data_IF_898368459836
#
_entry.id   IF_898368459836
#
_cell.length_a   1.000
_cell.length_b   1.000
_cell.length_c   1.000
_cell.angle_alpha   90.00
_cell.angle_beta   90.00
_cell.angle_gamma   90.00
#
_symmetry.space_group_name_H-M   'P 1'
#
loop_
_entity.id
_entity.type
_entity.pdbx_description
1 polymer ?
#
# COMPACT_ATOMS: atom_id res chain seq x y z
N UNK A 1 -21.86 29.87 9.52
CA UNK A 1 -20.85 30.17 8.85
C UNK A 1 -19.79 30.91 8.83
N UNK A 2 -18.58 30.92 9.62
CA UNK A 2 -17.42 31.65 10.12
C UNK A 2 -16.54 32.07 9.07
N UNK A 3 -17.00 32.79 8.16
CA UNK A 3 -16.20 33.38 7.05
C UNK A 3 -14.80 33.66 7.38
N UNK A 4 -13.41 33.24 7.04
CA UNK A 4 -12.13 33.76 7.52
C UNK A 4 -12.67 35.26 6.44
N UNK A 5 -12.17 36.62 7.67
CA UNK A 5 -12.43 37.53 7.38
C UNK A 5 -11.12 38.35 6.06
N UNK A 6 -9.89 37.28 5.77
CA UNK A 6 -9.14 37.16 4.97
C UNK A 6 -9.76 37.08 3.59
N UNK A 7 -10.47 35.91 3.45
CA UNK A 7 -11.46 35.59 2.10
C UNK A 7 -12.67 35.83 2.02
N UNK A 8 -12.84 36.88 2.67
CA UNK A 8 -14.41 37.92 2.31
C UNK A 8 -14.02 38.65 0.72
N UNK A 9 -13.05 39.01 0.20
CA UNK A 9 -13.17 39.51 -1.17
C UNK A 9 -13.34 38.55 -2.13
N UNK A 10 -13.20 37.48 -1.87
CA UNK A 10 -13.63 36.69 -2.81
C UNK A 10 -15.10 36.12 -3.31
N UNK A 11 -16.16 36.46 -2.50
CA UNK A 11 -17.35 36.46 -2.77
C UNK A 11 -17.62 37.68 -3.77
N UNK A 12 -16.48 38.97 -3.50
CA UNK A 12 -17.46 40.05 -4.35
C UNK A 12 -16.79 39.60 -5.70
N UNK A 13 -16.11 38.02 -6.27
CA UNK A 13 -15.81 37.93 -7.62
C UNK A 13 -17.29 37.35 -8.48
N UNK A 14 -17.32 37.88 -9.55
CA UNK A 14 -18.13 37.02 -10.58
C UNK A 14 -18.39 35.85 -10.32
N UNK A 15 -19.61 34.69 -10.11
CA UNK A 15 -19.01 33.31 -9.75
C UNK A 15 -19.62 32.61 -11.15
N UNK A 16 -18.66 31.64 -12.36
CA UNK A 16 -18.66 30.88 -13.11
C UNK A 16 -18.88 29.79 -12.69
N UNK A 17 -20.10 28.89 -13.59
CA UNK A 17 -20.14 27.57 -13.75
C UNK A 17 -19.66 27.05 -14.70
N UNK A 18 -18.43 25.53 -14.72
CA UNK A 18 -18.02 25.08 -15.92
C UNK A 18 -18.49 23.71 -15.85
N UNK A 19 -18.68 22.83 -17.06
CA UNK A 19 -19.09 21.73 -16.99
C UNK A 19 -17.75 20.72 -17.66
N UNK A 20 -17.43 20.39 -16.54
CA UNK A 20 -16.03 19.21 -16.83
C UNK A 20 -16.70 17.81 -17.32
N UNK A 21 -15.83 17.82 -18.93
CA UNK A 21 -16.41 17.12 -19.84
C UNK A 21 -16.59 15.14 -18.90
N UNK A 22 -17.67 14.26 -19.17
CA UNK A 22 -16.98 12.83 -18.85
C UNK A 22 -15.54 12.17 -19.39
N UNK A 23 -14.69 11.68 -18.60
CA UNK A 23 -13.45 10.94 -19.18
C UNK A 23 -14.04 9.68 -18.84
N UNK A 24 -14.52 8.92 -20.32
CA UNK A 24 -14.58 8.15 -20.01
C UNK A 24 -13.53 6.84 -20.86
N UNK A 25 -12.73 6.32 -20.05
CA UNK A 25 -11.84 5.24 -20.71
C UNK A 25 -12.06 3.80 -19.78
N UNK A 26 -11.45 2.61 -20.75
CA UNK A 26 -11.71 1.72 -20.82
C UNK A 26 -9.99 1.24 -20.29
N UNK A 27 -10.47 0.01 -19.24
CA UNK A 27 -8.93 -0.85 -19.34
C UNK A 27 -8.53 -1.57 -19.98
N UNK A 28 -7.74 -2.16 -20.40
CA UNK A 28 -7.46 -3.52 -21.21
C UNK A 28 -8.01 -4.72 -20.24
N UNK A 29 -7.69 -4.66 -19.44
CA UNK A 29 -7.26 -5.74 -18.41
C UNK A 29 -8.03 -5.87 -17.11
N UNK A 30 -8.70 -6.30 -16.44
CA UNK A 30 -9.12 -6.17 -14.85
C UNK A 30 -9.18 -7.50 -14.60
N UNK A 31 -8.77 -8.12 -12.84
CA UNK A 31 -8.97 -9.83 -12.53
C UNK A 31 -10.08 -10.17 -12.81
N UNK A 32 -10.07 -10.96 -13.26
CA UNK A 32 -11.98 -11.94 -14.08
C UNK A 32 -11.82 -12.93 -12.51
N UNK A 33 -10.50 -14.11 -11.95
CA UNK A 33 -10.68 -14.86 -11.38
C UNK A 33 -9.81 -14.71 -10.20
N UNK A 34 -10.24 -15.90 -9.07
CA UNK A 34 -8.70 -15.78 -7.98
C UNK A 34 -7.58 -15.36 -8.30
N UNK A 35 -7.33 -16.29 -9.13
CA UNK A 35 -5.77 -16.30 -9.72
C UNK A 35 -5.21 -14.79 -10.19
N UNK A 36 -5.72 -14.54 -11.17
CA UNK A 36 -5.77 -12.99 -11.71
C UNK A 36 -5.51 -11.80 -10.40
N UNK A 37 -6.09 -12.09 -9.25
CA UNK A 37 -6.17 -11.72 -8.07
C UNK A 37 -4.90 -11.68 -7.52
N UNK A 38 -4.84 -13.35 -6.93
CA UNK A 38 -3.22 -13.46 -6.30
C UNK A 38 -2.37 -13.32 -7.21
N UNK A 39 -1.99 -13.33 -8.75
CA UNK A 39 -0.96 -12.62 -9.62
C UNK A 39 -0.85 -10.89 -9.44
N UNK A 40 -1.97 -10.00 -8.49
CA UNK A 40 -2.04 -8.90 -8.58
C UNK A 40 -1.40 -8.89 -7.09
N UNK A 41 -1.63 -9.88 -6.03
CA UNK A 41 -1.05 -9.72 -5.07
C UNK A 41 0.48 -9.95 -5.07
N UNK A 42 0.86 -11.13 -5.75
CA UNK A 42 2.02 -11.39 -5.52
C UNK A 42 3.00 -10.36 -6.85
N UNK A 43 2.45 -9.51 -7.33
CA UNK A 43 3.16 -8.61 -8.36
C UNK A 43 3.57 -7.68 -7.42
N UNK A 44 2.71 -7.13 -6.45
CA UNK A 44 2.41 -6.07 -5.42
C UNK A 44 3.69 -5.62 -4.93
N UNK A 45 3.81 -7.09 -3.92
CA UNK A 45 4.77 -7.80 -3.42
C UNK A 45 6.38 -8.22 -3.79
N UNK A 46 6.38 -8.45 -4.89
CA UNK A 46 7.24 -8.22 -5.85
C UNK A 46 7.96 -7.12 -5.63
N UNK A 47 7.25 -6.42 -6.32
CA UNK A 47 7.82 -4.90 -6.09
C UNK A 47 8.06 -4.13 -5.07
N UNK A 48 7.16 -4.35 -3.77
CA UNK A 48 7.47 -3.93 -2.40
C UNK A 48 9.02 -4.61 -1.97
N UNK A 49 9.26 -5.70 -2.40
CA UNK A 49 10.59 -6.47 -1.96
C UNK A 49 11.68 -5.73 -2.45
N UNK A 50 11.49 -5.31 -3.89
CA UNK A 50 12.33 -4.70 -4.91
C UNK A 50 12.95 -3.41 -4.28
N UNK A 51 11.94 -2.39 -3.71
CA UNK A 51 11.66 -1.36 -3.58
C UNK A 51 12.87 -1.14 -2.08
N UNK A 52 12.47 -1.89 -1.23
CA UNK A 52 12.97 -2.71 -0.01
C UNK A 52 14.19 -3.01 -0.42
N UNK A 53 15.03 -3.47 -1.59
CA UNK A 53 16.12 -4.30 -1.27
C UNK A 53 17.23 -3.14 -0.45
N UNK A 54 18.41 -3.75 0.29
CA UNK A 54 19.37 -2.87 1.71
C UNK A 54 20.09 -2.13 1.43
N UNK A 55 20.47 -0.55 1.78
CA UNK A 55 21.02 -0.39 2.85
C UNK A 55 21.41 -1.50 3.76
N UNK A 56 20.60 -1.24 4.73
CA UNK A 56 20.32 -1.81 5.89
C UNK A 56 19.08 -2.65 6.61
N UNK A 57 19.21 -3.75 6.56
CA UNK A 57 17.88 -4.43 7.70
C UNK A 57 16.52 -4.53 6.53
N UNK A 58 16.20 -4.45 5.59
CA UNK A 58 14.94 -4.41 5.03
C UNK A 58 14.18 -5.82 5.18
N UNK A 59 13.10 -6.23 5.85
CA UNK A 59 12.48 -7.36 5.71
C UNK A 59 11.59 -7.80 4.73
N UNK A 60 12.34 -8.88 4.24
CA UNK A 60 11.78 -9.74 2.72
C UNK A 60 10.14 -10.26 3.39
N UNK A 61 9.14 -9.67 2.78
CA UNK A 61 7.88 -10.33 3.05
C UNK A 61 7.55 -11.54 1.88
N UNK A 62 6.75 -12.84 2.57
CA UNK A 62 6.66 -13.94 1.99
C UNK A 62 4.69 -13.75 1.82
N UNK A 63 4.26 -13.97 0.22
CA UNK A 63 2.30 -14.49 0.51
C UNK A 63 2.00 -15.22 1.83
N UNK A 64 1.32 -14.90 2.32
CA UNK A 64 0.57 -16.24 3.33
C UNK A 64 -0.41 -16.40 2.77
N UNK A 65 -0.14 -18.07 1.94
CA UNK A 65 -1.25 -18.53 0.91
C UNK A 65 -2.47 -18.65 1.85
N UNK A 66 -2.94 -19.05 2.89
CA UNK A 66 -3.90 -19.13 3.35
C UNK A 66 -5.21 -17.93 3.83
N UNK A 67 -4.34 -17.07 4.25
CA UNK A 67 -5.01 -15.24 3.59
C UNK A 67 -5.07 -15.00 2.53
N UNK A 68 -4.02 -15.06 1.59
CA UNK A 68 -4.02 -14.46 0.54
C UNK A 68 -5.52 -15.63 -0.69
N UNK A 69 -5.56 -16.92 0.00
CA UNK A 69 -6.52 -17.65 -1.10
C UNK A 69 -8.04 -17.27 -0.79
N UNK A 70 -8.11 -16.77 0.88
CA UNK A 70 -9.47 -16.62 1.43
C UNK A 70 -9.93 -15.51 0.85
N UNK A 71 -8.94 -14.09 0.74
CA UNK A 71 -9.65 -13.04 -0.05
C UNK A 71 -9.16 -12.57 -1.77
N UNK A 72 -8.57 -13.72 -2.32
CA UNK A 72 -8.60 -14.06 -4.12
C UNK A 72 -10.20 -14.23 -3.67
N UNK A 73 -10.59 -15.59 -3.24
CA UNK A 73 -11.95 -16.26 -3.52
C UNK A 73 -12.78 -14.87 -3.15
N UNK A 74 -12.71 -14.08 -2.20
CA UNK A 74 -13.89 -13.06 -1.85
C UNK A 74 -14.25 -12.40 -2.90
N UNK A 75 -12.82 -11.94 -3.63
CA UNK A 75 -12.76 -10.39 -4.37
C UNK A 75 -13.01 -10.68 -5.76
N UNK A 76 -13.00 -12.51 -6.28
CA UNK A 76 -13.72 -12.91 -7.45
C UNK A 76 -14.92 -12.98 -7.23
N UNK A 77 -15.87 -12.52 -6.68
CA UNK A 77 -16.87 -12.92 -6.22
C UNK A 77 -18.31 -11.64 -6.97
N UNK A 78 -17.78 -10.34 -7.27
CA UNK A 78 -18.24 -9.63 -7.95
C UNK A 78 -17.18 -8.83 -9.42
N UNK A 79 -18.09 -9.30 -10.53
CA UNK A 79 -17.53 -9.07 -12.06
C UNK A 79 -17.09 -7.44 -12.12
N UNK A 80 -15.45 -6.82 -12.14
CA UNK A 80 -15.40 -5.88 -12.16
C UNK A 80 -15.58 -5.07 -13.10
N UNK A 81 -16.00 -3.94 -13.53
CA UNK A 81 -16.55 -3.13 -14.83
C UNK A 81 -14.77 -2.93 -15.53
N UNK A 82 -14.90 -2.56 -16.51
CA UNK A 82 -13.51 -2.58 -17.39
C UNK A 82 -13.93 -0.86 -17.16
N UNK A 83 -15.18 -0.53 -17.28
CA UNK A 83 -15.20 1.12 -17.22
C UNK A 83 -14.37 1.83 -16.13
N UNK A 84 -13.50 2.50 -16.04
CA UNK A 84 -12.51 2.88 -15.28
C UNK A 84 -13.21 4.27 -14.64
N UNK A 85 -13.21 4.34 -13.43
CA UNK A 85 -13.95 5.21 -12.88
C UNK A 85 -12.82 6.36 -12.41
N UNK A 86 -12.46 7.21 -13.01
CA UNK A 86 -12.31 8.87 -13.10
C UNK A 86 -12.71 9.13 -12.29
N UNK A 87 -12.70 9.76 -10.80
CA UNK A 87 -13.57 10.79 -9.93
C UNK A 87 -13.15 12.26 -10.27
N UNK A 88 -13.75 13.48 -9.23
CA UNK A 88 -13.62 14.74 -9.75
C UNK A 88 -12.61 15.58 -9.51
N UNK A 89 -12.28 14.63 -8.49
CA UNK A 89 -10.84 15.35 -7.53
C UNK A 89 -9.46 15.15 -8.90
N UNK A 90 -9.44 14.48 -9.46
CA UNK A 90 -8.50 14.20 -10.36
C UNK A 90 -8.99 14.95 -11.70
N UNK A 91 -10.16 15.10 -12.42
CA UNK A 91 -10.51 15.69 -13.37
C UNK A 91 -10.59 17.06 -12.80
N UNK A 92 -10.65 18.03 -11.97
CA UNK A 92 -10.57 19.26 -11.85
C UNK A 92 -8.83 19.45 -11.42
N UNK A 93 -8.01 18.81 -10.74
CA UNK A 93 -6.48 18.97 -11.10
C UNK A 93 -6.06 19.08 -12.30
N UNK A 94 -6.57 18.00 -13.68
CA UNK A 94 -6.36 18.25 -14.71
C UNK A 94 -6.41 19.54 -15.63
N UNK A 95 -7.92 19.26 -15.31
CA UNK A 95 -8.22 20.85 -16.27
C UNK A 95 -7.49 21.78 -15.50
N UNK A 96 -7.23 22.28 -14.34
CA UNK A 96 -6.21 23.63 -14.15
C UNK A 96 -4.78 23.07 -14.71
N UNK A 97 -4.25 21.85 -14.23
CA UNK A 97 -3.11 21.80 -14.92
C UNK A 97 -3.15 21.98 -16.40
N UNK A 98 -4.02 21.77 -17.37
CA UNK A 98 -4.23 22.05 -18.78
C UNK A 98 -4.51 23.73 -19.04
N UNK A 99 -5.29 24.00 -18.12
CA UNK A 99 -5.53 25.42 -18.89
C UNK A 99 -4.62 26.56 -17.89
N UNK A 100 -4.01 26.15 -16.81
CA UNK A 100 -3.16 27.07 -16.75
C UNK A 100 -1.55 26.59 -17.75
N UNK A 101 -1.04 25.48 -18.16
CA UNK A 101 -0.31 25.36 -19.50
C UNK A 101 -0.27 25.73 -20.36
N UNK A 102 -2.07 25.75 -21.23
CA UNK A 102 -2.60 26.16 -22.00
C UNK A 102 -2.46 27.66 -22.16
N UNK A 103 -2.67 28.56 -20.99
CA UNK A 103 -2.70 30.13 -20.90
C UNK A 103 -1.70 30.50 -19.89
N UNK A 104 -0.11 30.75 -20.06
CA UNK A 104 0.26 31.01 -19.05
C UNK A 104 0.38 32.28 -18.07
N UNK A 105 -1.01 33.31 -18.43
CA UNK A 105 -1.68 34.44 -18.17
C UNK A 105 -2.26 34.25 -17.32
N UNK A 106 -3.18 33.38 -17.19
CA UNK A 106 -3.81 32.55 -16.22
C UNK A 106 -3.74 33.00 -14.86
N UNK A 107 -4.39 33.69 -13.83
CA UNK A 107 -3.94 33.85 -12.77
C UNK A 107 -3.93 32.10 -11.86
N UNK A 108 -3.31 31.86 -11.46
CA UNK A 108 -2.74 30.29 -10.68
C UNK A 108 -3.75 30.00 -9.62
N UNK A 109 -4.75 29.00 -10.16
CA UNK A 109 -5.89 28.20 -9.14
C UNK A 109 -5.03 28.08 -7.64
N UNK A 110 -5.79 28.16 -6.37
CA UNK A 110 -5.66 27.81 -5.45
C UNK A 110 -5.70 26.04 -5.16
N UNK A 111 -4.22 26.02 -4.34
CA UNK A 111 -3.78 24.38 -4.24
C UNK A 111 -4.69 23.75 -3.47
N UNK A 112 -5.93 24.28 -3.04
CA UNK A 112 -6.89 23.33 -2.26
C UNK A 112 -8.29 23.44 -3.64
N UNK A 113 -8.35 21.83 -3.54
CA UNK A 113 -9.44 21.59 -4.62
C UNK A 113 -11.04 21.55 -3.65
N UNK A 114 -11.92 22.09 -3.57
CA UNK A 114 -12.85 21.67 -3.28
C UNK A 114 -13.60 20.47 -3.43
N UNK A 115 -13.92 19.67 -2.54
CA UNK A 115 -14.78 18.64 -2.74
C UNK A 115 -15.84 18.59 -1.89
N UNK A 116 -17.28 17.99 -2.56
CA UNK A 116 -18.36 17.35 -1.32
C UNK A 116 -18.05 16.46 -0.32
N UNK A 117 -17.01 15.50 -0.55
CA UNK A 117 -16.76 14.46 0.19
C UNK A 117 -15.44 14.13 0.38
N UNK A 118 -14.55 13.62 1.50
CA UNK A 118 -13.03 13.03 1.00
C UNK A 118 -13.21 12.38 -0.08
N UNK A 119 -11.56 12.55 -0.33
CA UNK A 119 -11.15 11.98 -1.16
C UNK A 119 -10.95 10.06 -1.00
N UNK A 120 -10.97 9.59 -1.97
CA UNK A 120 -10.81 7.47 -2.50
C UNK A 120 -9.40 7.67 -2.29
N UNK A 121 -8.49 6.36 -1.55
CA UNK A 121 -7.62 6.49 -1.49
C UNK A 121 -6.49 6.69 -3.14
N UNK A 122 -7.08 6.33 -4.15
CA UNK A 122 -6.87 6.59 -5.44
C UNK A 122 -6.66 7.64 -5.70
N UNK A 123 -7.89 8.35 -5.77
CA UNK A 123 -7.92 9.92 -5.75
C UNK A 123 -6.34 10.40 -5.24
N UNK A 124 -6.05 10.24 -3.88
CA UNK A 124 -5.49 10.64 -2.62
C UNK A 124 -4.27 10.35 -3.30
N UNK A 125 -3.67 9.28 -3.40
CA UNK A 125 -2.34 9.00 -3.96
C UNK A 125 -2.23 9.58 -5.38
N UNK A 126 -2.75 9.69 -5.92
CA UNK A 126 -2.42 10.75 -7.16
C UNK A 126 -1.70 12.08 -6.93
N UNK A 127 -2.52 12.98 -6.28
CA UNK A 127 -2.39 14.10 -5.94
C UNK A 127 -1.08 14.29 -5.67
N UNK A 128 -0.77 12.92 -4.54
CA UNK A 128 0.14 13.37 -3.79
C UNK A 128 1.73 12.86 -4.94
N UNK A 129 1.36 11.90 -6.12
CA UNK A 129 2.15 11.39 -6.85
C UNK A 129 2.36 12.81 -8.07
N UNK A 130 1.21 13.09 -8.63
CA UNK A 130 1.35 14.35 -9.56
C UNK A 130 1.92 15.31 -8.28
N UNK A 131 1.83 15.82 -7.36
CA UNK A 131 2.66 17.03 -6.71
C UNK A 131 4.53 16.81 -6.53
N UNK A 132 4.37 15.26 -6.48
CA UNK A 132 6.29 15.14 -6.56
C UNK A 132 6.29 15.09 -7.92
N UNK A 133 5.84 14.94 -8.98
CA UNK A 133 6.43 14.93 -10.28
C UNK A 133 6.08 16.31 -10.89
N UNK A 134 5.36 16.89 -10.57
CA UNK A 134 5.42 18.50 -11.41
C UNK A 134 5.76 18.90 -10.61
N UNK A 135 6.12 19.63 -9.29
CA UNK A 135 6.38 20.51 -8.31
C UNK A 135 5.26 21.31 -7.67
N UNK A 136 4.21 20.35 -7.57
CA UNK A 136 2.60 21.68 -7.69
C UNK A 136 2.39 20.78 -6.14
N UNK A 137 1.15 21.65 -5.73
CA UNK A 137 1.06 21.35 -4.05
C UNK A 137 -0.54 21.43 -3.76
N UNK A 138 -1.46 20.24 -5.02
CA UNK A 138 -2.64 20.24 -4.85
C UNK A 138 -2.89 19.58 -3.56
N UNK A 139 -4.09 19.80 -3.24
CA UNK A 139 -4.87 19.25 -1.60
C UNK A 139 -6.05 18.97 -1.70
N UNK A 140 -6.77 17.71 -1.35
CA UNK A 140 -8.25 18.04 -1.11
C UNK A 140 -8.40 17.97 1.04
N UNK A 141 -9.41 18.08 1.89
CA UNK A 141 -9.96 17.89 3.02
C UNK A 141 -9.37 16.93 3.45
N UNK A 142 -8.60 15.69 3.09
CA UNK A 142 -8.08 14.01 3.09
C UNK A 142 -9.01 13.25 2.57
N UNK A 143 -8.46 12.37 2.69
CA UNK A 143 -8.88 10.88 2.49
C UNK A 143 -9.62 10.35 3.09
N UNK A 144 -10.46 9.01 2.64
CA UNK A 144 -11.62 8.14 3.51
C UNK A 144 -10.96 6.24 3.65
N UNK A 145 -9.83 6.75 2.62
CA UNK A 145 -9.21 5.15 2.88
C UNK A 145 -9.74 4.22 2.53
N UNK A 146 -10.57 4.35 1.66
CA UNK A 146 -11.73 3.35 0.25
C UNK A 146 -11.09 3.35 -0.81
N UNK A 147 -10.50 2.11 -1.37
CA UNK A 147 -10.26 2.05 -2.78
C UNK A 147 -11.65 1.71 -3.65
N UNK A 148 -11.42 2.10 -5.01
CA UNK A 148 -12.58 1.57 -5.77
C UNK A 148 -12.02 1.03 -7.17
N UNK A 149 -12.58 0.01 -7.64
CA UNK A 149 -12.18 -0.51 -8.50
C UNK A 149 -13.02 -0.56 -9.92
N UNK A 150 -12.38 -0.67 -11.18
CA UNK A 150 -11.00 -0.45 -11.47
C UNK A 150 -10.64 0.62 -11.20
N UNK A 151 -9.72 1.08 -10.72
CA UNK A 151 -9.05 2.10 -10.58
C UNK A 151 -7.74 2.43 -11.41
N UNK A 152 -7.66 3.04 -12.42
CA UNK A 152 -6.82 3.55 -13.04
C UNK A 152 -6.76 5.27 -13.34
N UNK A 153 -5.33 5.52 -13.67
CA UNK A 153 -5.17 6.82 -14.35
C UNK A 153 -5.63 7.44 -15.94
N UNK A 154 -6.24 8.57 -16.09
CA UNK A 154 -6.12 9.11 -17.26
C UNK A 154 -4.67 9.13 -17.65
N UNK A 155 -4.22 8.69 -19.19
CA UNK A 155 -3.38 8.78 -19.58
C UNK A 155 -2.90 10.38 -20.87
N UNK A 156 -3.94 11.13 -20.59
CA UNK A 156 -3.72 12.12 -21.15
C UNK A 156 -3.37 13.09 -20.53
N UNK A 157 -1.71 13.48 -20.56
CA UNK A 157 -1.46 14.73 -19.34
C UNK A 157 -0.30 14.33 -19.33
N UNK A 158 0.88 15.85 -19.76
CA UNK A 158 1.92 15.07 -19.32
C UNK A 158 3.00 14.32 -18.49
N UNK A 159 3.74 13.46 -18.53
CA UNK A 159 4.62 13.26 -17.22
C UNK A 159 3.57 11.77 -16.72
N UNK A 160 2.19 11.11 -17.20
CA UNK A 160 1.62 10.59 -17.00
C UNK A 160 1.89 9.32 -16.86
N UNK A 161 3.50 8.83 -17.36
CA UNK A 161 4.15 7.50 -16.94
C UNK A 161 4.51 7.41 -15.96
N UNK A 162 5.46 8.94 -15.54
CA UNK A 162 5.60 8.86 -14.62
C UNK A 162 5.40 8.87 -13.13
N UNK A 163 4.06 9.97 -13.19
CA UNK A 163 3.07 10.22 -12.34
C UNK A 163 2.37 8.28 -11.70
N UNK A 164 1.99 7.89 -12.50
CA UNK A 164 1.18 6.35 -12.31
C UNK A 164 2.76 5.32 -11.81
N UNK A 165 3.68 5.96 -12.41
CA UNK A 165 4.84 4.90 -11.82
C UNK A 165 5.11 4.95 -10.27
N UNK A 166 5.19 6.87 -9.97
CA UNK A 166 5.46 7.16 -8.62
C UNK A 166 4.08 6.72 -7.93
N UNK A 167 3.02 6.81 -8.22
CA UNK A 167 1.63 6.53 -6.87
C UNK A 167 1.38 4.96 -7.31
N UNK A 168 1.69 4.07 -7.89
CA UNK A 168 2.26 2.82 -7.83
C UNK A 168 3.48 2.31 -7.09
N UNK A 169 4.70 3.57 -6.91
CA UNK A 169 5.26 2.88 -5.74
C UNK A 169 4.90 3.16 -4.26
N UNK A 170 4.34 4.23 -4.31
CA UNK A 170 3.39 4.29 -2.94
C UNK A 170 2.27 2.85 -2.51
N UNK A 171 1.49 2.88 -3.52
CA UNK A 171 0.72 2.12 -3.47
C UNK A 171 0.89 0.59 -2.85
N UNK A 172 2.09 0.10 -3.53
CA UNK A 172 2.71 -1.11 -3.11
C UNK A 172 3.35 -1.16 -1.82
N UNK A 173 3.71 0.04 -1.45
CA UNK A 173 4.16 0.40 -0.02
C UNK A 173 3.32 0.08 1.51
N UNK A 174 2.40 0.89 0.71
CA UNK A 174 1.19 0.68 1.40
C UNK A 174 0.49 -0.42 2.36
N UNK A 175 0.17 -0.93 0.42
CA UNK A 175 -0.01 -2.40 0.29
C UNK A 175 0.61 -3.46 1.26
N UNK A 176 2.38 -3.01 0.92
CA UNK A 176 3.00 -3.83 1.56
C UNK A 176 3.25 -4.26 3.04
N UNK A 177 3.01 -2.53 3.70
CA UNK A 177 3.03 -2.29 5.03
C UNK A 177 1.75 -3.46 5.59
N UNK A 178 0.50 -2.79 5.37
CA UNK A 178 -0.55 -2.87 5.95
C UNK A 178 -1.66 -4.27 5.54
N UNK A 179 -1.38 -4.68 4.21
CA UNK A 179 -2.11 -6.03 4.01
C UNK A 179 -1.83 -7.18 4.68
N UNK A 180 -2.78 -7.87 5.67
CA UNK A 180 -2.30 -8.98 6.05
C UNK A 180 -2.40 -10.54 5.48
N UNK A 181 -2.60 -10.51 4.17
CA UNK A 181 -1.70 -11.12 3.23
C UNK A 181 -0.06 -11.66 3.21
N UNK A 182 0.90 -10.35 3.47
CA UNK A 182 1.77 -10.55 3.29
C UNK A 182 2.55 -10.67 4.64
N UNK A 183 3.06 -11.66 4.93
CA UNK A 183 4.69 -12.13 6.39
C UNK A 183 5.91 -11.75 5.73
N UNK A 184 6.39 -12.07 7.49
CA UNK A 184 7.77 -11.36 7.45
C UNK A 184 8.68 -12.62 6.86
N UNK A 185 9.52 -12.71 5.96
CA UNK A 185 10.39 -14.24 6.25
C UNK A 185 10.93 -14.03 6.99
N UNK A 186 10.42 -15.13 8.13
CA UNK A 186 11.84 -15.20 9.23
C UNK A 186 12.99 -15.95 8.74
N UNK A 187 14.11 -15.60 8.46
CA UNK A 187 15.53 -15.89 8.48
C UNK A 187 15.52 -16.78 9.95
N UNK A 188 15.58 -18.43 9.63
CA UNK A 188 16.05 -18.88 10.21
C UNK A 188 17.43 -18.22 11.12
N UNK A 189 17.85 -17.67 12.09
CA UNK A 189 18.88 -17.52 12.98
C UNK A 189 19.25 -18.46 13.03
N UNK A 190 20.09 -19.23 12.85
CA UNK A 190 20.67 -20.29 12.96
C UNK A 190 21.04 -20.18 14.60
N UNK A 191 21.06 -20.84 15.48
CA UNK A 191 21.13 -20.85 16.59
C UNK A 191 23.21 -20.69 16.75
N UNK A 192 23.86 -19.34 16.51
CA UNK A 192 25.06 -18.77 16.68
C UNK A 192 25.18 -18.97 17.90
N UNK A 193 24.40 -19.77 19.22
CA UNK A 193 24.85 -19.79 20.67
C UNK A 193 26.36 -20.47 20.72
N UNK A 194 27.08 -20.27 20.10
CA UNK A 194 28.50 -20.43 20.78
C UNK A 194 29.12 -19.93 21.87
N UNK A 195 28.33 -19.19 22.53
CA UNK A 195 28.29 -18.40 24.11
C UNK A 195 28.93 -20.03 24.82
N UNK A 196 29.81 -20.25 25.21
CA UNK A 196 30.89 -21.17 25.96
C UNK A 196 29.97 -20.57 27.34
N UNK A 197 28.88 -21.72 28.21
CA UNK A 197 28.56 -21.66 29.28
C UNK A 197 29.44 -21.99 30.10
N UNK A 198 30.69 -20.92 30.72
CA UNK A 198 31.47 -21.33 31.67
C UNK A 198 30.39 -21.70 33.16
N UNK A 199 31.21 -22.87 33.23
CA UNK A 199 30.43 -23.63 33.69
C UNK A 199 30.08 -23.57 35.34
N UNK A 200 28.22 -23.99 36.01
CA UNK A 200 28.50 -23.95 37.64
C UNK A 200 27.50 -25.39 37.34
N UNK A 201 27.94 -26.54 37.86
CA UNK A 201 27.18 -27.93 38.49
C UNK A 201 26.19 -28.64 37.09
N UNK A 202 26.94 -30.11 37.63
CA UNK A 202 26.35 -31.33 35.98
C UNK A 202 24.67 -31.88 37.23
N UNK A 203 23.98 -31.85 36.22
CA UNK A 203 22.60 -32.83 36.11
C UNK A 203 22.78 -33.57 35.08
N UNK A 204 23.84 -34.43 35.15
CA UNK A 204 23.67 -35.60 34.25
C UNK A 204 22.92 -36.60 35.07
N UNK A 205 21.94 -37.34 34.49
CA UNK A 205 21.27 -38.34 34.77
C UNK A 205 22.13 -39.45 34.40
N UNK A 206 22.25 -40.30 35.63
CA UNK A 206 23.02 -41.59 34.98
C UNK A 206 22.11 -42.57 34.95
N UNK A 207 22.08 -43.06 33.99
CA UNK A 207 21.67 -44.51 33.21
C UNK A 207 21.91 -45.69 34.55
N UNK A 208 20.84 -46.57 34.17
CA UNK A 208 20.83 -47.62 35.40
C UNK A 208 21.94 -48.76 35.02
N UNK A 209 23.04 -48.59 35.37
CA UNK A 209 24.13 -49.77 35.21
C UNK A 209 24.10 -50.87 36.05
N UNK A 210 24.13 -52.21 35.34
CA UNK A 210 23.55 -53.46 36.22
C UNK A 210 24.18 -54.07 37.03
N UNK A 211 25.52 -52.82 37.61
CA UNK A 211 26.25 -53.37 39.02
C UNK A 211 25.82 -53.05 40.09
N UNK A 212 24.73 -51.77 39.77
CA UNK A 212 24.26 -50.89 41.09
C UNK A 212 23.15 -51.82 41.45
N UNK A 213 22.24 -53.00 40.75
CA UNK A 213 21.22 -53.74 41.16
C UNK A 213 21.73 -55.16 41.75
N UNK A 214 23.01 -55.58 41.68
CA UNK A 214 23.35 -57.05 41.95
C UNK A 214 24.11 -56.30 43.69
N UNK A 215 24.71 -54.92 43.95
CA UNK A 215 24.93 -54.62 45.05
C UNK A 215 23.48 -54.31 46.23
N UNK A 216 22.45 -53.95 45.34
CA UNK A 216 21.28 -53.56 46.60
C UNK A 216 20.76 -54.82 47.11
N UNK A 217 20.78 -56.04 46.11
CA UNK A 217 20.05 -57.19 46.52
C UNK A 217 20.96 -58.19 47.49
N UNK A 218 22.00 -57.75 47.92
CA UNK A 218 22.92 -58.29 48.92
C UNK A 218 22.40 -57.73 50.20
N UNK A 219 22.29 -56.89 50.47
CA UNK A 219 22.47 -55.60 51.68
C UNK A 219 20.50 -55.71 52.09
N UNK A 220 19.50 -56.29 51.31
CA UNK A 220 18.19 -56.64 51.52
C UNK A 220 17.63 -58.03 51.71
N UNK A 221 18.57 -59.14 51.31
CA UNK A 221 18.28 -60.21 51.93
C UNK A 221 19.08 -60.97 53.21
N UNK A 222 19.34 -59.87 54.52
CA UNK A 222 19.20 -60.39 56.34
C UNK A 222 18.92 -59.81 56.82
#
# INVERSE_FOLDING_TARGET
>A
VSWSPQCRHLFHYRFDIHTVPATLSKTDTVPQNAKDWEDVLERALSRRNKLHQPRHKAEKKLLKISTVTQDTAYMCREQISKNLVTHCEIKLLLLIAASESENPSLAKAYSYLGVSKLSCHGCHLFIEAYNRIHGTRFMTRGTHGKSYWPWQFPRNFPKHAATAQQMYSMLVDIWGSYYNGYEIEMKNLGQDSSAGSYADGPATFESDSPKTRAALAKILGS
#
